data_IF_351467163637
#
_entry.id   IF_351467163637
#
_cell.length_a   1.000
_cell.length_b   1.000
_cell.length_c   1.000
_cell.angle_alpha   90.00
_cell.angle_beta   90.00
_cell.angle_gamma   90.00
#
_symmetry.space_group_name_H-M   'P 1'
#
loop_
_entity.id
_entity.type
_entity.pdbx_description
1 polymer ?
#
# COMPACT_ATOMS: atom_id res chain seq x y z
N UNK A 1 48.28 -40.36 30.16
CA UNK A 1 47.78 -39.16 30.48
C UNK A 1 47.01 -38.42 29.55
N UNK A 2 45.70 -38.71 29.36
CA UNK A 2 44.57 -37.98 28.48
C UNK A 2 44.19 -36.36 28.57
N UNK A 3 44.53 -35.45 27.92
CA UNK A 3 44.00 -34.00 28.23
C UNK A 3 42.40 -33.93 27.32
N UNK A 4 41.93 -34.11 28.12
CA UNK A 4 40.82 -34.21 27.48
C UNK A 4 40.00 -31.79 27.67
N UNK A 5 40.14 -31.13 26.59
CA UNK A 5 40.22 -30.04 26.72
C UNK A 5 38.53 -30.08 26.41
N UNK A 6 37.83 -29.25 27.55
CA UNK A 6 36.54 -28.99 27.20
C UNK A 6 36.36 -27.65 27.18
N UNK A 7 35.96 -27.42 25.73
CA UNK A 7 35.18 -26.03 25.22
C UNK A 7 34.09 -25.77 25.64
N UNK A 8 33.85 -24.46 26.98
CA UNK A 8 32.52 -23.86 27.02
C UNK A 8 32.03 -23.46 25.77
N UNK A 9 31.27 -23.77 24.95
CA UNK A 9 30.58 -22.77 23.83
C UNK A 9 29.34 -22.11 24.84
N UNK A 10 30.11 -20.29 24.84
CA UNK A 10 29.35 -19.24 25.57
C UNK A 10 28.24 -18.49 24.18
N UNK A 11 27.04 -19.44 24.40
CA UNK A 11 25.69 -19.21 23.66
C UNK A 11 25.57 -17.75 24.05
N UNK A 12 25.75 -16.33 23.59
CA UNK A 12 25.46 -15.32 23.82
C UNK A 12 23.67 -14.83 23.34
N UNK A 13 22.93 -14.70 24.46
CA UNK A 13 21.51 -14.49 23.53
C UNK A 13 21.26 -13.12 23.08
N UNK A 14 21.23 -13.68 21.53
CA UNK A 14 20.79 -13.16 20.61
C UNK A 14 19.76 -11.63 20.69
N UNK A 15 19.37 -10.93 21.25
CA UNK A 15 18.66 -9.58 21.54
C UNK A 15 18.24 -9.50 20.01
N UNK A 16 17.54 -9.99 19.57
CA UNK A 16 16.78 -9.04 18.60
C UNK A 16 15.67 -8.08 18.82
N UNK A 17 16.43 -6.86 18.40
CA UNK A 17 15.64 -5.82 18.84
C UNK A 17 14.36 -5.59 18.11
N UNK A 18 13.08 -5.91 18.07
CA UNK A 18 11.87 -5.80 17.30
C UNK A 18 12.15 -4.33 17.19
N UNK A 19 11.67 -3.94 15.89
CA UNK A 19 11.66 -2.93 15.50
C UNK A 19 9.88 -2.61 15.22
N UNK A 20 9.59 -1.23 15.93
CA UNK A 20 8.00 -0.61 15.57
C UNK A 20 7.81 -0.42 14.71
N UNK A 21 6.55 -0.65 14.18
CA UNK A 21 5.92 -0.29 12.87
C UNK A 21 5.10 0.63 13.58
N UNK A 22 5.57 1.92 12.77
CA UNK A 22 5.09 3.06 12.54
C UNK A 22 4.09 4.16 11.63
N UNK A 23 2.93 4.77 11.75
CA UNK A 23 2.34 5.02 10.49
C UNK A 23 3.05 6.74 10.57
N UNK A 24 4.32 7.36 11.12
CA UNK A 24 5.00 8.13 10.98
C UNK A 24 6.00 8.11 9.57
N UNK A 25 5.86 7.25 9.04
CA UNK A 25 7.13 6.72 7.92
C UNK A 25 6.32 6.18 6.67
N UNK A 26 4.99 6.72 6.64
CA UNK A 26 4.59 6.73 5.16
C UNK A 26 5.40 6.45 3.62
N UNK A 27 4.80 5.44 3.09
CA UNK A 27 5.44 5.12 2.08
C UNK A 27 3.96 4.43 1.17
N UNK A 28 4.49 3.76 -0.41
CA UNK A 28 3.99 3.62 -1.11
C UNK A 28 3.71 2.64 -0.63
N UNK A 29 2.92 1.55 -0.16
CA UNK A 29 2.98 0.10 0.12
C UNK A 29 2.90 -0.87 -0.91
N UNK A 30 2.49 -0.64 -2.17
CA UNK A 30 2.61 -1.84 -3.29
C UNK A 30 3.82 -1.58 -3.93
N UNK A 31 4.96 -0.14 -3.50
CA UNK A 31 5.83 -0.69 -4.13
C UNK A 31 6.48 0.72 -4.93
N UNK A 32 7.70 0.79 -5.63
CA UNK A 32 8.51 1.86 -6.75
C UNK A 32 9.06 1.01 -7.91
N UNK A 33 8.83 1.97 -8.88
CA UNK A 33 9.53 1.68 -10.00
C UNK A 33 11.30 1.53 -10.09
N UNK A 34 12.22 0.93 -10.18
CA UNK A 34 13.49 1.08 -9.89
C UNK A 34 13.94 2.98 -10.73
N UNK A 35 13.51 3.20 -11.41
CA UNK A 35 13.66 4.45 -11.99
C UNK A 35 13.09 5.55 -11.43
N UNK A 36 11.90 5.47 -11.37
CA UNK A 36 10.69 6.39 -10.57
C UNK A 36 11.27 6.81 -9.05
N UNK A 37 11.13 8.32 -8.83
CA UNK A 37 11.38 9.11 -7.82
C UNK A 37 10.28 8.02 -6.43
N UNK A 38 11.05 8.08 -5.41
CA UNK A 38 10.86 7.33 -4.41
C UNK A 38 10.98 8.21 -2.98
N UNK A 39 10.01 8.41 -2.47
CA UNK A 39 9.58 9.01 -1.29
C UNK A 39 8.99 8.15 -0.36
N UNK A 40 9.36 9.06 1.19
CA UNK A 40 9.15 8.39 1.47
C UNK A 40 8.68 9.75 2.94
N UNK A 41 7.02 10.10 3.12
CA UNK A 41 6.59 10.77 4.01
C UNK A 41 7.00 10.83 5.47
N UNK A 42 7.63 11.79 5.83
CA UNK A 42 8.02 11.49 7.66
C UNK A 42 6.92 12.61 8.17
N UNK A 43 6.02 12.08 8.97
CA UNK A 43 4.96 13.29 9.73
C UNK A 43 5.54 13.33 10.82
N UNK A 44 5.41 14.73 11.28
CA UNK A 44 5.91 15.47 12.58
C UNK A 44 4.16 15.76 12.95
N UNK A 45 3.56 15.19 13.83
CA UNK A 45 2.34 15.65 14.20
C UNK A 45 2.52 17.47 14.91
N UNK A 46 1.39 17.83 14.57
CA UNK A 46 1.53 19.32 15.04
C UNK A 46 0.10 19.99 15.66
N UNK A 47 -0.70 19.84 15.05
CA UNK A 47 -2.73 20.08 15.26
C UNK A 47 -3.31 18.84 14.30
N UNK A 48 -4.69 18.85 15.04
CA UNK A 48 -5.72 17.52 14.47
C UNK A 48 -5.48 16.32 14.91
N UNK A 49 -6.09 15.57 14.33
CA UNK A 49 -6.13 13.84 14.84
C UNK A 49 -5.14 13.41 15.70
N UNK A 50 -3.66 13.76 14.90
CA UNK A 50 -2.99 12.64 15.47
C UNK A 50 -1.81 13.49 16.44
N UNK A 51 -2.78 14.82 16.72
CA UNK A 51 -1.90 15.48 17.46
C UNK A 51 -1.17 15.60 18.73
N UNK A 52 -1.79 14.19 19.52
CA UNK A 52 -1.23 13.76 20.86
C UNK A 52 -0.08 12.39 20.63
N UNK A 53 0.21 12.26 19.64
CA UNK A 53 1.49 11.41 18.69
C UNK A 53 2.22 12.06 19.04
N UNK A 54 4.21 11.85 19.65
CA UNK A 54 5.10 12.06 19.55
C UNK A 54 6.01 11.41 18.83
N UNK A 55 6.51 12.63 17.87
CA UNK A 55 7.54 11.73 16.78
C UNK A 55 8.49 12.38 16.67
N UNK A 56 9.86 12.80 16.91
CA UNK A 56 11.04 13.74 16.32
C UNK A 56 12.09 12.46 15.73
N UNK A 57 12.20 12.76 14.49
CA UNK A 57 12.93 12.08 13.23
C UNK A 57 14.53 11.94 13.22
N UNK A 58 15.29 11.10 13.58
CA UNK A 58 16.43 11.46 13.70
C UNK A 58 16.97 11.60 12.23
N UNK A 59 18.35 12.16 12.25
CA UNK A 59 19.08 13.11 10.90
C UNK A 59 19.26 12.57 10.00
N UNK A 60 19.52 11.26 9.93
CA UNK A 60 19.57 9.87 9.19
C UNK A 60 18.81 9.09 8.85
N UNK A 61 18.00 8.76 8.32
CA UNK A 61 17.19 7.88 8.17
C UNK A 61 17.67 6.62 6.65
N UNK A 62 17.20 5.62 7.29
CA UNK A 62 17.85 4.12 6.50
C UNK A 62 16.53 3.37 5.89
N UNK A 63 17.69 3.12 4.52
CA UNK A 63 16.44 2.06 3.83
C UNK A 63 17.33 0.55 4.18
N UNK A 64 16.42 -0.72 4.45
CA UNK A 64 16.77 -1.27 4.90
C UNK A 64 16.80 -2.41 4.16
N UNK A 65 16.78 -3.76 4.37
CA UNK A 65 16.25 -4.56 3.38
C UNK A 65 15.80 -5.26 3.93
N UNK A 66 14.77 -6.28 3.53
CA UNK A 66 13.75 -6.88 4.76
C UNK A 66 14.11 -8.13 5.18
N UNK A 67 15.45 -8.85 4.14
CA UNK A 67 15.13 -9.91 5.01
C UNK A 67 16.42 -10.52 5.86
N UNK A 68 17.28 -9.30 5.73
CA UNK A 68 18.48 -9.52 6.67
C UNK A 68 18.71 -7.74 7.60
N UNK A 69 17.93 -7.45 7.61
CA UNK A 69 17.75 -5.85 8.38
C UNK A 69 19.32 -4.89 7.63
N UNK A 70 20.03 -5.27 6.23
CA UNK A 70 21.40 -4.73 5.85
C UNK A 70 20.64 -3.40 5.37
N UNK A 71 21.32 -2.67 6.14
CA UNK A 71 21.15 -1.09 6.08
C UNK A 71 21.95 -1.01 4.06
N UNK A 72 21.03 -0.53 3.26
CA UNK A 72 21.21 -0.55 1.79
C UNK A 72 21.20 0.42 1.27
N UNK A 73 20.68 1.82 1.85
CA UNK A 73 20.64 3.48 1.85
C UNK A 73 20.42 3.94 3.25
N UNK A 74 21.28 5.31 3.18
CA UNK A 74 21.23 6.46 4.20
C UNK A 74 21.04 7.36 3.71
N UNK A 75 20.52 7.97 4.20
CA UNK A 75 20.46 9.65 3.73
C UNK A 75 19.74 10.65 5.10
N UNK A 76 20.18 11.88 5.01
CA UNK A 76 18.79 12.95 5.35
C UNK A 76 17.83 12.83 4.82
N UNK A 77 16.87 13.41 5.94
CA UNK A 77 15.82 14.30 5.18
C UNK A 77 15.98 15.52 5.16
N UNK A 78 14.68 15.65 4.16
CA UNK A 78 14.53 17.42 4.26
C UNK A 78 12.99 17.72 4.04
N UNK A 79 13.37 18.78 4.72
CA UNK A 79 11.94 19.86 4.93
C UNK A 79 11.10 19.91 4.20
N UNK A 80 9.56 19.32 3.84
CA UNK A 80 8.75 19.87 3.12
C UNK A 80 8.14 21.19 3.37
N UNK A 81 7.75 21.97 2.28
CA UNK A 81 6.84 23.36 2.31
C UNK A 81 7.80 24.58 3.30
N UNK A 82 9.63 24.49 3.50
CA UNK A 82 10.14 25.24 4.33
C UNK A 82 9.60 24.64 6.01
N UNK A 83 9.24 24.01 6.20
CA UNK A 83 8.76 22.95 7.38
C UNK A 83 7.71 23.95 8.39
N UNK A 84 7.07 24.36 7.07
CA UNK A 84 5.05 24.70 7.39
C UNK A 84 4.71 23.34 8.02
N UNK A 85 3.73 23.64 8.73
CA UNK A 85 2.51 22.87 8.94
C UNK A 85 1.40 22.66 7.62
N UNK A 86 1.38 21.44 7.10
CA UNK A 86 0.45 21.03 6.41
C UNK A 86 -0.89 21.88 6.95
N UNK A 87 -2.17 22.35 6.57
CA UNK A 87 -3.52 22.76 6.54
C UNK A 87 -4.16 21.68 6.49
N UNK A 88 -3.89 20.40 5.76
CA UNK A 88 -4.95 19.18 5.48
C UNK A 88 -4.68 18.45 6.71
N UNK A 89 -3.44 17.90 7.09
CA UNK A 89 -3.15 17.37 7.82
C UNK A 89 -2.91 17.62 9.37
N UNK A 90 -2.44 18.58 9.23
CA UNK A 90 -2.41 19.35 10.59
C UNK A 90 -0.73 18.54 11.05
N UNK A 91 0.46 18.05 10.20
CA UNK A 91 1.20 17.88 10.56
C UNK A 91 2.57 18.43 9.96
N UNK A 92 3.94 18.49 10.09
CA UNK A 92 4.98 19.24 9.46
C UNK A 92 5.54 17.92 9.14
N UNK A 93 5.70 17.84 7.61
CA UNK A 93 6.32 16.92 6.77
C UNK A 93 7.99 17.16 6.77
N UNK A 94 8.15 15.82 6.29
CA UNK A 94 9.93 15.78 5.83
C UNK A 94 9.88 14.86 4.81
N UNK A 95 10.50 15.16 3.58
CA UNK A 95 10.85 13.87 2.75
C UNK A 95 12.36 13.13 2.57
N UNK A 96 11.86 11.98 3.02
CA UNK A 96 13.33 11.18 2.72
C UNK A 96 13.27 10.61 1.42
N UNK A 97 14.33 10.93 0.32
CA UNK A 97 14.22 10.97 -0.98
C UNK A 97 15.36 9.36 -1.05
N UNK A 98 14.61 8.33 -1.70
CA UNK A 98 15.74 7.56 -2.33
C UNK A 98 15.95 6.57 -3.50
N UNK A 99 15.10 7.84 -4.14
CA UNK A 99 14.98 8.29 -5.66
C UNK A 99 15.95 7.45 -6.62
N UNK A 100 17.66 7.45 -5.93
CA UNK A 100 18.86 6.85 -6.49
C UNK A 100 19.22 5.84 -6.02
N UNK A 101 18.35 5.13 -5.35
CA UNK A 101 18.43 3.88 -5.22
C UNK A 101 17.57 2.81 -6.10
N UNK A 102 17.95 2.02 -6.66
CA UNK A 102 17.71 0.88 -7.96
C UNK A 102 17.49 -0.41 -7.79
N UNK A 103 17.85 -1.49 -6.79
CA UNK A 103 18.06 -2.58 -6.58
C UNK A 103 16.48 -2.78 -6.74
N UNK A 104 16.72 -4.23 -6.53
CA UNK A 104 15.20 -4.90 -6.68
C UNK A 104 14.99 -5.49 -5.48
N UNK A 105 13.88 -5.34 -5.08
CA UNK A 105 13.93 -6.65 -3.65
C UNK A 105 12.43 -5.82 -2.78
N UNK A 106 12.50 -6.18 -1.75
CA UNK A 106 11.50 -5.94 -0.81
C UNK A 106 12.86 -4.99 0.61
N UNK A 107 11.82 -3.96 1.25
CA UNK A 107 12.48 -2.96 2.22
C UNK A 107 11.70 -2.35 2.51
N UNK A 108 12.38 -1.58 3.73
CA UNK A 108 11.23 -0.63 4.40
C UNK A 108 12.52 0.29 5.17
N UNK A 109 11.27 1.42 4.91
CA UNK A 109 12.85 2.92 5.80
C UNK A 109 12.55 2.50 7.24
N UNK A 110 13.77 2.88 8.17
CA UNK A 110 13.56 2.22 9.21
C UNK A 110 14.42 4.23 9.85
N UNK A 111 14.51 4.20 11.14
CA UNK A 111 14.65 5.37 11.99
C UNK A 111 15.44 4.71 13.22
N UNK A 112 16.40 4.98 13.41
CA UNK A 112 17.49 4.08 14.25
C UNK A 112 17.23 4.99 15.44
N UNK A 113 17.56 6.62 15.48
CA UNK A 113 16.92 7.42 16.33
C UNK A 113 15.32 7.11 17.45
N UNK A 114 14.67 7.02 17.00
CA UNK A 114 13.37 6.43 17.64
C UNK A 114 13.08 4.63 17.25
N UNK A 115 14.01 3.88 16.79
CA UNK A 115 13.97 2.69 16.81
C UNK A 115 12.68 2.07 15.90
N UNK A 116 12.15 3.12 15.04
CA UNK A 116 10.58 2.62 14.36
C UNK A 116 10.81 2.05 12.59
N UNK A 117 9.74 1.57 11.86
CA UNK A 117 9.97 1.62 10.60
C UNK A 117 8.61 1.59 9.72
N UNK A 118 8.90 2.08 8.67
CA UNK A 118 7.50 1.94 7.89
C UNK A 118 7.12 0.54 7.62
N UNK A 119 5.51 0.34 6.82
CA UNK A 119 5.63 -1.25 6.07
C UNK A 119 6.73 -1.47 5.33
N UNK A 120 6.44 -2.57 5.15
CA UNK A 120 7.55 -3.24 3.97
C UNK A 120 7.12 -2.97 2.56
N UNK A 121 7.68 -2.50 1.69
CA UNK A 121 7.50 -2.56 0.23
C UNK A 121 8.38 -2.78 -0.47
N UNK A 122 8.34 -3.27 -1.75
CA UNK A 122 8.72 -3.36 -3.28
C UNK A 122 9.37 -2.50 -3.51
N UNK A 123 10.97 -2.93 -4.40
CA UNK A 123 10.90 -2.28 -5.72
C UNK A 123 11.37 -3.18 -6.74
N UNK A 124 10.52 -2.96 -7.86
CA UNK A 124 10.24 -3.71 -8.89
C UNK A 124 10.14 -3.78 -10.39
N UNK A 125 10.51 -4.31 -11.51
CA UNK A 125 9.75 -3.54 -12.80
C UNK A 125 8.22 -3.75 -13.08
N UNK A 126 7.80 -4.83 -11.80
CA UNK A 126 6.40 -4.94 -12.45
C UNK A 126 5.55 -5.09 -10.84
N UNK A 127 5.77 -3.99 -10.75
CA UNK A 127 4.98 -4.09 -8.70
C UNK A 127 3.18 -3.68 -9.73
N UNK A 128 3.28 -3.06 -10.37
CA UNK A 128 2.19 -2.48 -10.94
C UNK A 128 1.21 -2.75 -11.74
N UNK A 129 1.35 -4.16 -11.67
CA UNK A 129 1.02 -5.14 -12.89
C UNK A 129 -0.19 -5.89 -12.18
N UNK A 130 0.12 -6.49 -11.17
CA UNK A 130 -1.15 -6.82 -10.54
C UNK A 130 -2.10 -6.21 -10.38
N UNK A 131 -1.65 -4.81 -9.81
CA UNK A 131 -2.62 -3.54 -9.07
C UNK A 131 -3.23 -3.09 -10.53
N UNK A 132 -3.04 -2.84 -11.54
CA UNK A 132 -3.60 -2.62 -12.61
C UNK A 132 -4.68 -3.65 -13.01
N UNK A 133 -4.16 -4.84 -13.41
CA UNK A 133 -5.23 -6.18 -14.00
C UNK A 133 -6.58 -5.99 -13.06
N UNK A 134 -6.06 -5.80 -11.22
CA UNK A 134 -6.99 -5.62 -10.09
C UNK A 134 -8.19 -4.65 -10.49
N UNK A 135 -7.41 -3.39 -10.30
CA UNK A 135 -8.50 -2.30 -10.72
C UNK A 135 -9.07 -2.09 -12.40
N UNK A 136 -8.44 -2.95 -12.76
CA UNK A 136 -9.76 -3.06 -14.09
C UNK A 136 -10.94 -4.21 -13.96
N UNK A 137 -10.29 -5.31 -13.25
CA UNK A 137 -11.36 -5.89 -13.22
C UNK A 137 -12.18 -5.82 -12.19
N UNK A 138 -12.20 -4.55 -11.61
CA UNK A 138 -13.37 -4.06 -10.41
C UNK A 138 -14.43 -4.03 -11.62
N UNK A 139 -14.19 -3.32 -13.32
CA UNK A 139 -15.21 -3.15 -14.07
C UNK A 139 -15.79 -4.57 -14.31
N UNK A 140 -14.95 -5.47 -14.48
CA UNK A 140 -16.06 -7.09 -14.84
C UNK A 140 -16.53 -7.45 -13.93
N UNK A 141 -16.60 -7.03 -12.57
CA UNK A 141 -17.37 -7.27 -11.12
C UNK A 141 -18.58 -6.33 -10.98
N UNK A 142 -18.44 -5.18 -11.75
CA UNK A 142 -19.65 -4.47 -11.62
C UNK A 142 -20.27 -4.64 -13.09
N UNK A 143 -20.39 -5.57 -13.97
CA UNK A 143 -21.03 -5.85 -15.21
C UNK A 143 -22.41 -6.25 -14.98
N UNK A 144 -23.64 -5.02 -15.51
CA UNK A 144 -25.08 -5.44 -15.00
C UNK A 144 -25.45 -6.17 -15.96
N UNK A 145 -26.45 -7.19 -15.60
CA UNK A 145 -26.96 -8.46 -16.79
C UNK A 145 -26.54 -9.59 -17.63
N UNK A 146 -25.29 -9.51 -17.03
CA UNK A 146 -24.27 -10.59 -17.27
C UNK A 146 -23.88 -11.15 -15.83
N UNK A 147 -23.98 -12.92 -15.99
CA UNK A 147 -23.55 -13.87 -14.88
C UNK A 147 -21.99 -13.45 -14.63
N UNK A 148 -21.42 -13.48 -13.60
CA UNK A 148 -19.91 -13.54 -13.28
C UNK A 148 -19.27 -14.99 -12.99
N UNK A 149 -19.19 -15.67 -14.44
CA UNK A 149 -18.53 -16.96 -13.77
C UNK A 149 -17.33 -17.32 -12.90
N UNK A 150 -17.59 -18.67 -12.74
CA UNK A 150 -15.90 -18.42 -11.86
C UNK A 150 -14.52 -18.50 -12.26
N UNK A 151 -14.36 -18.91 -13.69
CA UNK A 151 -13.11 -18.55 -14.39
C UNK A 151 -12.35 -17.17 -14.01
N UNK A 152 -13.59 -16.43 -14.35
CA UNK A 152 -12.98 -14.87 -14.33
C UNK A 152 -13.53 -14.54 -13.12
N UNK A 153 -14.50 -14.40 -11.90
CA UNK A 153 -14.26 -13.80 -11.25
C UNK A 153 -13.38 -14.40 -9.70
N UNK A 154 -13.47 -15.76 -9.89
CA UNK A 154 -12.70 -16.54 -9.02
C UNK A 154 -14.56 -16.93 -7.74
N UNK A 155 -13.84 -18.04 -7.32
CA UNK A 155 -14.99 -18.82 -6.51
C UNK A 155 -15.97 -17.94 -5.32
N UNK A 156 -15.06 -16.49 -4.99
CA UNK A 156 -15.16 -16.35 -3.79
C UNK A 156 -16.34 -14.88 -4.54
N UNK A 157 -16.16 -14.62 -5.17
CA UNK A 157 -16.71 -13.22 -6.09
C UNK A 157 -18.21 -13.50 -7.39
N UNK A 158 -17.82 -14.97 -7.73
CA UNK A 158 -18.83 -15.87 -8.75
C UNK A 158 -20.31 -15.09 -8.08
N UNK A 159 -21.18 -14.53 -9.32
CA UNK A 159 -22.26 -14.13 -9.23
C UNK A 159 -23.19 -15.46 -10.55
N UNK A 160 -23.52 -16.51 -10.90
CA UNK A 160 -24.04 -17.46 -11.74
C UNK A 160 -25.02 -16.60 -12.18
N UNK A 161 -26.08 -15.56 -11.50
CA UNK A 161 -27.04 -15.22 -12.17
C UNK A 161 -26.76 -14.19 -13.00
N UNK A 162 -27.35 -14.09 -13.73
CA UNK A 162 -27.15 -12.02 -14.25
C UNK A 162 -28.38 -11.53 -13.46
N UNK A 163 -27.67 -10.44 -13.10
CA UNK A 163 -29.00 -9.13 -12.56
C UNK A 163 -29.75 -8.51 -13.75
N UNK A 164 -30.52 -8.08 -12.96
CA UNK A 164 -31.43 -6.88 -14.11
C UNK A 164 -32.12 -7.29 -15.46
N UNK A 165 -32.27 -8.95 -15.24
CA UNK A 165 -32.80 -9.09 -16.84
C UNK A 165 -34.00 -10.13 -16.55
N UNK A 166 -34.94 -9.48 -15.54
CA UNK A 166 -36.22 -10.15 -15.05
C UNK A 166 -37.36 -9.52 -15.66
N UNK A 167 -38.95 -9.51 -15.76
CA UNK A 167 -39.62 -8.87 -16.15
C UNK A 167 -39.75 -7.31 -15.82
N UNK A 168 -39.97 -6.49 -16.41
CA UNK A 168 -39.80 -4.90 -15.83
C UNK A 168 -38.37 -4.26 -15.67
N UNK A 169 -37.50 -4.56 -16.01
CA UNK A 169 -35.93 -4.73 -15.58
C UNK A 169 -35.30 -4.21 -16.66
N UNK A 170 -34.23 -4.16 -16.85
CA UNK A 170 -33.21 -3.49 -17.90
C UNK A 170 -33.70 -3.47 -19.48
N UNK A 171 -34.07 -4.72 -19.62
CA UNK A 171 -34.65 -5.18 -21.16
C UNK A 171 -35.95 -4.19 -21.45
N UNK A 172 -36.20 -3.94 -20.26
CA UNK A 172 -38.07 -3.48 -20.22
C UNK A 172 -38.20 -1.96 -19.98
N UNK A 173 -37.58 -1.41 -19.97
CA UNK A 173 -37.25 0.19 -19.35
C UNK A 173 -38.26 1.65 -20.10
N UNK A 174 -39.43 2.01 -19.04
CA UNK A 174 -40.12 2.81 -19.90
C UNK A 174 -39.57 4.11 -18.98
N UNK A 175 -39.90 4.95 -20.23
CA UNK A 175 -39.41 6.41 -19.28
C UNK A 175 -41.08 6.80 -18.00
N UNK A 176 -39.65 7.25 -17.23
CA UNK A 176 -40.32 7.11 -15.53
C UNK A 176 -41.83 8.19 -15.93
N UNK A 177 -41.53 9.38 -16.65
CA UNK A 177 -42.93 10.31 -17.08
C UNK A 177 -43.89 10.01 -18.14
N UNK A 178 -44.13 8.35 -18.89
CA UNK A 178 -44.30 8.13 -19.54
C UNK A 178 -44.21 6.68 -19.64
N UNK A 179 -45.03 6.00 -18.73
CA UNK A 179 -44.95 4.61 -18.72
C UNK A 179 -45.34 3.78 -19.42
N UNK A 180 -45.42 4.22 -20.75
CA UNK A 180 -46.32 2.93 -21.50
C UNK A 180 -45.18 2.33 -22.57
N UNK A 181 -45.83 0.84 -23.47
CA UNK A 181 -45.16 0.20 -24.14
C UNK A 181 -44.42 0.94 -25.17
N UNK A 182 -44.62 2.45 -25.53
CA UNK A 182 -44.07 2.69 -26.80
C UNK A 182 -42.89 3.47 -26.12
N UNK A 183 -42.59 3.69 -25.09
CA UNK A 183 -41.64 4.18 -24.75
C UNK A 183 -40.67 3.21 -24.16
N UNK A 184 -40.64 1.76 -23.97
CA UNK A 184 -40.30 0.76 -23.80
C UNK A 184 -38.32 1.45 -24.68
N UNK A 185 -37.41 0.80 -23.76
CA UNK A 185 -36.29 0.18 -23.94
C UNK A 185 -35.62 -0.22 -23.87
N UNK A 186 -34.97 -1.08 -24.30
CA UNK A 186 -33.87 -2.15 -23.56
C UNK A 186 -32.45 -0.99 -23.56
N UNK A 187 -32.38 -0.94 -21.75
CA UNK A 187 -31.44 -0.25 -21.30
C UNK A 187 -30.46 -1.22 -20.45
N UNK A 188 -30.19 -2.63 -20.78
CA UNK A 188 -29.22 -3.67 -19.98
C UNK A 188 -27.65 -3.77 -20.81
N UNK A 189 -27.28 -3.85 -19.72
CA UNK A 189 -25.52 -3.95 -19.54
C UNK A 189 -25.15 -3.11 -19.45
N UNK A 190 -23.85 -2.67 -19.55
CA UNK A 190 -22.92 -1.53 -18.74
C UNK A 190 -22.68 -1.95 -17.48
N UNK A 191 -22.54 -0.79 -16.54
CA UNK A 191 -22.03 -0.89 -15.07
C UNK A 191 -22.99 -0.97 -14.13
N UNK A 192 -22.89 -1.33 -13.22
CA UNK A 192 -23.70 -1.56 -11.75
C UNK A 192 -22.62 0.03 -11.15
#
# INVERSE_FOLDING_TARGET
>A
MIYRYFAFLFCLPFSAASQTLSYHLAVDQFGYLPDAPKIAVVSIPQTGFNASDTYTPGNMLQLRRESDDAVVFTASHTAWNNGNTDNISGDKARWFDFSGFTDLGEFYVFDPGSNIRSASFSIGLSMYDSLMRTAIRTFYYQRCGVAKQVAYAGSKWADPSPCHIGANQDSHCRLVTNPTLLSERDLSGGWH
#
